data_IF_202730512270
#
_entry.id   IF_202730512270
#
_cell.length_a   1.000
_cell.length_b   1.000
_cell.length_c   1.000
_cell.angle_alpha   90.00
_cell.angle_beta   90.00
_cell.angle_gamma   90.00
#
_symmetry.space_group_name_H-M   'P 1'
#
loop_
_entity.id
_entity.type
_entity.pdbx_description
1 polymer ?
#
# COMPACT_ATOMS: atom_id res chain seq x y z
N UNK A 1 56.95 -27.95 -30.61
CA UNK A 1 56.12 -28.07 -29.48
C UNK A 1 55.18 -26.20 -30.04
N UNK A 2 54.59 -26.28 -30.57
CA UNK A 2 54.20 -24.97 -30.91
C UNK A 2 52.77 -24.32 -30.65
N UNK A 3 52.94 -23.39 -29.56
CA UNK A 3 51.89 -22.23 -29.17
C UNK A 3 50.62 -22.02 -30.63
N UNK A 4 49.38 -22.35 -29.97
CA UNK A 4 48.22 -21.75 -30.98
C UNK A 4 47.68 -20.54 -29.93
N UNK A 5 47.79 -19.52 -30.51
CA UNK A 5 47.03 -18.06 -30.50
C UNK A 5 45.47 -18.26 -30.43
N UNK A 6 44.81 -18.37 -29.41
CA UNK A 6 43.57 -18.27 -29.78
C UNK A 6 42.74 -16.93 -30.09
N UNK A 7 42.73 -16.93 -31.36
CA UNK A 7 41.62 -15.97 -31.78
C UNK A 7 40.27 -15.80 -31.45
N UNK A 8 40.48 -13.83 -31.33
CA UNK A 8 38.43 -14.11 -30.59
C UNK A 8 37.61 -14.34 -31.65
N UNK A 9 36.80 -15.46 -31.75
CA UNK A 9 35.48 -15.54 -32.53
C UNK A 9 34.69 -14.16 -32.34
N UNK A 10 34.32 -13.46 -33.50
CA UNK A 10 33.62 -12.02 -33.75
C UNK A 10 31.94 -12.72 -33.77
N UNK A 11 31.67 -12.20 -33.12
CA UNK A 11 29.77 -12.29 -32.79
C UNK A 11 29.28 -11.61 -33.51
N UNK A 12 29.02 -11.40 -34.91
CA UNK A 12 28.77 -10.48 -35.97
C UNK A 12 28.23 -11.33 -36.61
N UNK A 13 26.83 -12.19 -36.51
CA UNK A 13 26.05 -12.80 -37.72
C UNK A 13 24.95 -13.67 -36.70
N UNK A 14 24.05 -13.52 -36.39
CA UNK A 14 22.70 -13.84 -36.54
C UNK A 14 21.88 -13.84 -37.51
N UNK A 15 21.73 -14.86 -38.56
CA UNK A 15 20.33 -14.24 -39.34
C UNK A 15 19.08 -14.41 -38.54
N UNK A 16 18.68 -13.48 -38.54
CA UNK A 16 17.34 -13.55 -37.85
C UNK A 16 16.36 -14.08 -39.01
N UNK A 17 15.99 -15.84 -38.63
CA UNK A 17 14.84 -16.17 -38.98
C UNK A 17 14.15 -16.88 -37.95
N UNK A 18 13.15 -16.18 -37.40
CA UNK A 18 12.18 -17.16 -36.37
C UNK A 18 11.34 -18.41 -36.94
N UNK A 19 11.46 -19.40 -37.59
CA UNK A 19 11.23 -20.48 -38.54
C UNK A 19 11.01 -21.73 -37.32
N UNK A 20 11.94 -22.04 -36.68
CA UNK A 20 11.97 -22.87 -35.39
C UNK A 20 10.94 -22.90 -34.18
N UNK A 21 10.29 -23.54 -34.52
CA UNK A 21 9.18 -23.36 -32.62
C UNK A 21 10.31 -24.46 -31.81
N UNK A 22 10.72 -24.99 -32.11
CA UNK A 22 11.64 -26.00 -31.22
C UNK A 22 12.65 -24.85 -30.62
N UNK A 23 13.14 -23.75 -30.41
CA UNK A 23 14.40 -23.02 -30.50
C UNK A 23 13.44 -21.76 -30.10
N UNK A 24 12.23 -21.70 -30.24
CA UNK A 24 11.46 -20.92 -29.52
C UNK A 24 11.15 -21.76 -28.12
N UNK A 25 10.39 -23.01 -28.62
CA UNK A 25 10.55 -23.63 -27.03
C UNK A 25 12.04 -23.19 -26.26
N UNK A 26 13.12 -23.82 -26.62
CA UNK A 26 14.58 -24.38 -25.50
C UNK A 26 14.84 -22.69 -25.47
N UNK A 27 14.62 -21.61 -26.09
CA UNK A 27 14.61 -20.27 -26.08
C UNK A 27 13.93 -19.93 -24.41
N UNK A 28 12.84 -20.40 -24.65
CA UNK A 28 11.45 -20.13 -23.27
C UNK A 28 11.95 -20.79 -22.44
N UNK A 29 12.23 -22.06 -22.42
CA UNK A 29 12.96 -23.06 -21.64
C UNK A 29 14.31 -22.74 -20.65
N UNK A 30 14.88 -22.33 -21.69
CA UNK A 30 16.54 -21.03 -20.66
C UNK A 30 16.05 -20.54 -20.61
N UNK A 31 15.01 -19.38 -20.57
CA UNK A 31 14.87 -18.35 -20.31
C UNK A 31 13.84 -18.48 -18.39
N UNK A 32 13.49 -19.94 -17.94
CA UNK A 32 12.40 -20.33 -17.36
C UNK A 32 13.84 -20.43 -16.02
N UNK A 33 15.09 -20.99 -16.84
CA UNK A 33 15.91 -22.18 -15.87
C UNK A 33 17.37 -21.43 -15.30
N UNK A 34 16.71 -20.00 -16.13
CA UNK A 34 17.79 -18.90 -15.20
C UNK A 34 17.56 -18.01 -13.81
N UNK A 35 18.14 -17.57 -13.19
CA UNK A 35 17.60 -16.69 -11.91
C UNK A 35 16.61 -15.63 -12.19
N UNK A 36 16.23 -15.14 -13.31
CA UNK A 36 14.85 -14.48 -14.01
C UNK A 36 14.12 -15.57 -13.68
N UNK A 37 13.89 -16.87 -13.77
CA UNK A 37 13.04 -18.00 -14.20
C UNK A 37 12.05 -17.68 -12.67
N UNK A 38 12.61 -17.38 -11.24
CA UNK A 38 11.95 -17.45 -9.94
C UNK A 38 10.75 -16.25 -10.07
N UNK A 39 11.19 -15.15 -11.24
CA UNK A 39 9.89 -14.04 -11.04
C UNK A 39 8.67 -14.40 -11.83
N UNK A 40 9.33 -15.35 -12.79
CA UNK A 40 8.47 -15.78 -13.91
C UNK A 40 7.37 -16.49 -13.03
N UNK A 41 7.90 -17.53 -12.22
CA UNK A 41 7.22 -18.53 -11.62
C UNK A 41 6.21 -17.36 -10.08
N UNK A 42 7.25 -16.11 -10.00
CA UNK A 42 5.96 -15.22 -9.25
C UNK A 42 4.94 -14.46 -9.68
N UNK A 43 4.82 -14.04 -11.31
CA UNK A 43 3.84 -13.62 -11.81
C UNK A 43 2.65 -14.46 -12.28
N UNK A 44 3.27 -16.20 -12.99
CA UNK A 44 2.06 -16.92 -12.92
C UNK A 44 1.54 -17.54 -11.62
N UNK A 45 2.07 -17.44 -10.14
CA UNK A 45 1.33 -17.33 -9.04
C UNK A 45 0.66 -16.44 -8.86
N UNK A 46 0.60 -15.25 -9.51
CA UNK A 46 0.26 -13.81 -8.91
C UNK A 46 -1.31 -14.08 -9.73
N UNK A 47 -1.54 -14.56 -10.77
CA UNK A 47 -2.60 -14.39 -12.31
C UNK A 47 -3.91 -15.06 -11.37
N UNK A 48 -3.94 -16.33 -11.10
CA UNK A 48 -5.04 -17.09 -9.83
C UNK A 48 -5.60 -15.98 -9.06
N UNK A 49 -4.54 -15.18 -8.36
CA UNK A 49 -4.98 -14.59 -7.25
C UNK A 49 -5.63 -13.10 -7.97
N UNK A 50 -5.13 -12.44 -8.95
CA UNK A 50 -6.18 -11.14 -9.39
C UNK A 50 -7.12 -11.82 -10.06
N UNK A 51 -7.15 -12.98 -10.88
CA UNK A 51 -8.71 -13.06 -11.37
C UNK A 51 -9.42 -13.92 -10.51
N UNK A 52 -9.58 -13.94 -9.43
CA UNK A 52 -10.35 -14.57 -8.40
C UNK A 52 -10.95 -13.16 -7.81
N UNK A 53 -10.14 -12.04 -7.63
CA UNK A 53 -10.43 -10.97 -7.31
C UNK A 53 -12.09 -10.12 -7.47
N UNK A 54 -11.94 -10.30 -9.30
CA UNK A 54 -12.93 -9.89 -10.42
C UNK A 54 -13.98 -10.99 -9.96
N UNK A 55 -13.94 -12.35 -9.53
CA UNK A 55 -15.30 -13.09 -9.13
C UNK A 55 -16.00 -12.69 -7.93
N UNK A 56 -14.92 -11.71 -6.81
CA UNK A 56 -16.10 -10.92 -5.62
C UNK A 56 -16.44 -9.81 -6.32
N UNK A 57 -15.92 -9.09 -7.18
CA UNK A 57 -16.73 -7.98 -7.57
C UNK A 57 -17.99 -8.19 -8.04
N UNK A 58 -18.08 -9.32 -9.15
CA UNK A 58 -18.94 -9.83 -9.83
C UNK A 58 -19.98 -10.26 -8.90
N UNK A 59 -19.70 -11.09 -7.38
CA UNK A 59 -20.79 -11.77 -6.40
C UNK A 59 -21.32 -10.70 -5.74
N UNK A 60 -20.63 -9.29 -5.69
CA UNK A 60 -20.99 -8.05 -4.97
C UNK A 60 -22.10 -7.06 -5.43
N UNK A 61 -21.32 -6.79 -6.91
CA UNK A 61 -21.82 -6.00 -7.64
C UNK A 61 -22.93 -6.27 -8.65
N UNK A 62 -23.02 -7.57 -8.84
CA UNK A 62 -24.08 -8.23 -10.44
C UNK A 62 -25.22 -8.03 -9.02
N UNK A 63 -25.24 -8.27 -8.02
CA UNK A 63 -26.79 -8.36 -7.20
C UNK A 63 -27.75 -6.90 -6.81
N UNK A 64 -26.49 -6.18 -6.59
CA UNK A 64 -27.10 -4.29 -6.99
C UNK A 64 -27.32 -4.09 -8.30
N UNK A 65 -26.35 -4.03 -9.37
CA UNK A 65 -27.45 -4.06 -10.09
C UNK A 65 -28.17 -4.39 -10.81
N UNK A 66 -28.42 -5.74 -10.83
CA UNK A 66 -29.68 -6.66 -11.18
C UNK A 66 -30.73 -6.55 -10.18
N UNK A 67 -30.94 -5.71 -9.06
CA UNK A 67 -31.56 -5.64 -7.35
C UNK A 67 -32.35 -6.95 -7.22
N UNK A 68 -31.54 -8.19 -7.35
CA UNK A 68 -31.71 -9.35 -6.93
C UNK A 68 -31.01 -9.69 -4.93
N UNK A 69 -29.97 -8.79 -4.69
CA UNK A 69 -30.20 -8.65 -2.58
C UNK A 69 -30.68 -7.89 -2.23
N UNK A 70 -31.61 -7.49 -3.15
CA UNK A 70 -32.87 -7.14 -2.19
C UNK A 70 -33.68 -7.95 -1.45
N UNK A 71 -33.79 -8.96 -2.03
CA UNK A 71 -34.41 -10.22 -1.57
C UNK A 71 -33.62 -10.82 -0.57
N UNK A 72 -32.34 -10.61 -0.89
CA UNK A 72 -31.50 -11.43 -0.20
C UNK A 72 -31.18 -10.49 1.53
N UNK A 73 -31.31 -9.11 1.37
CA UNK A 73 -31.71 -8.38 2.59
C UNK A 73 -32.63 -8.26 2.99
N UNK A 74 -34.16 -9.15 2.59
CA UNK A 74 -35.71 -8.79 3.45
C UNK A 74 -35.16 -10.39 4.11
N UNK A 75 -34.04 -11.27 3.61
CA UNK A 75 -34.65 -12.69 4.96
C UNK A 75 -34.14 -12.54 6.35
N UNK A 76 -34.43 -13.01 7.08
CA UNK A 76 -33.81 -12.70 8.51
C UNK A 76 -32.46 -12.86 9.31
N UNK A 77 -31.70 -12.66 8.39
CA UNK A 77 -29.85 -12.80 8.19
C UNK A 77 -29.59 -11.66 8.28
N UNK A 78 -28.39 -11.65 9.14
CA UNK A 78 -27.41 -10.57 9.19
C UNK A 78 -26.52 -10.08 8.39
N UNK A 79 -26.79 -9.05 7.63
CA UNK A 79 -26.52 -8.84 7.10
C UNK A 79 -24.77 -8.62 6.18
N UNK A 80 -23.99 -8.48 7.40
CA UNK A 80 -22.39 -8.88 7.95
C UNK A 80 -22.44 -10.54 7.41
N UNK A 81 -23.05 -11.66 7.76
CA UNK A 81 -23.13 -13.32 7.37
C UNK A 81 -23.15 -13.00 5.66
N UNK A 82 -23.80 -11.88 4.87
CA UNK A 82 -24.25 -12.38 3.87
C UNK A 82 -22.68 -12.08 3.27
N UNK A 83 -21.87 -11.25 3.57
CA UNK A 83 -20.52 -10.47 2.91
C UNK A 83 -19.46 -11.77 3.34
N UNK A 84 -19.52 -11.85 4.28
CA UNK A 84 -18.81 -13.10 4.97
C UNK A 84 -18.83 -14.41 4.38
N UNK A 85 -20.28 -15.22 3.90
CA UNK A 85 -20.05 -16.33 3.19
C UNK A 85 -20.19 -15.84 1.87
N UNK A 86 -20.10 -14.78 1.19
CA UNK A 86 -19.30 -14.54 -0.01
C UNK A 86 -17.77 -14.65 -0.22
N UNK A 87 -17.25 -13.16 0.90
CA UNK A 87 -15.55 -13.72 1.21
C UNK A 87 -15.37 -14.89 1.19
N UNK A 88 -15.90 -15.87 2.34
CA UNK A 88 -15.14 -17.15 2.46
C UNK A 88 -15.40 -18.10 0.84
N UNK A 89 -16.79 -18.39 0.24
CA UNK A 89 -16.83 -19.39 -0.74
C UNK A 89 -15.22 -18.44 -1.90
N UNK A 90 -15.05 -17.53 -2.09
CA UNK A 90 -14.44 -17.26 -3.19
C UNK A 90 -12.75 -17.43 -2.48
N UNK A 91 -12.48 -17.37 -1.14
CA UNK A 91 -11.19 -17.79 -0.50
C UNK A 91 -10.99 -19.56 -1.07
N UNK A 92 -12.23 -20.12 -0.49
CA UNK A 92 -11.98 -21.54 -0.50
C UNK A 92 -11.68 -21.74 -2.22
N UNK A 93 -12.45 -21.11 -2.95
CA UNK A 93 -11.79 -21.04 -4.77
C UNK A 93 -10.64 -21.01 -4.52
N UNK A 94 -9.87 -19.83 -4.28
CA UNK A 94 -8.45 -18.85 -4.23
C UNK A 94 -7.59 -20.32 -3.62
N UNK A 95 -7.57 -20.83 -1.97
CA UNK A 95 -7.00 -21.91 -1.68
C UNK A 95 -7.04 -22.93 -2.38
N UNK A 96 -7.87 -23.68 -2.83
CA UNK A 96 -8.26 -24.58 -4.30
C UNK A 96 -7.06 -24.51 -5.42
N UNK A 97 -7.09 -23.00 -5.98
CA UNK A 97 -6.48 -22.52 -7.11
C UNK A 97 -4.82 -22.55 -6.45
N UNK A 98 -4.81 -21.98 -5.81
CA UNK A 98 -3.25 -21.76 -4.77
C UNK A 98 -2.42 -23.48 -4.18
N UNK A 99 -3.23 -24.52 -4.37
CA UNK A 99 -3.30 -25.56 -3.91
C UNK A 99 -2.56 -25.99 -5.33
N UNK A 100 -3.70 -25.79 -6.56
CA UNK A 100 -3.31 -26.94 -7.59
C UNK A 100 -1.76 -26.20 -8.25
N UNK A 101 -1.71 -24.80 -8.11
CA UNK A 101 -0.82 -24.39 -8.78
C UNK A 101 0.70 -24.75 -8.06
N UNK A 102 0.67 -24.87 -6.76
CA UNK A 102 1.50 -24.93 -6.13
C UNK A 102 1.85 -26.44 -6.17
N UNK A 103 1.50 -27.43 -6.16
CA UNK A 103 1.41 -28.91 -6.46
C UNK A 103 1.96 -28.89 -7.91
N UNK A 104 1.37 -28.65 -9.13
CA UNK A 104 1.85 -28.83 -10.51
C UNK A 104 3.45 -28.15 -10.55
N UNK A 105 3.89 -26.98 -9.77
CA UNK A 105 5.04 -26.19 -10.16
C UNK A 105 5.75 -27.06 -9.29
N UNK A 106 5.85 -27.86 -8.08
CA UNK A 106 6.72 -28.64 -7.38
C UNK A 106 6.95 -29.54 -8.12
N UNK A 107 5.28 -30.47 -9.24
CA UNK A 107 5.77 -31.61 -9.66
C UNK A 107 6.72 -31.26 -10.69
N UNK A 108 6.92 -30.11 -11.35
CA UNK A 108 8.08 -29.37 -12.18
C UNK A 108 9.38 -28.71 -11.61
N UNK A 109 9.51 -29.39 -10.31
CA UNK A 109 10.61 -28.64 -10.03
C UNK A 109 10.97 -27.43 -10.03
N UNK A 110 10.03 -26.75 -10.30
CA UNK A 110 9.89 -25.32 -10.36
C UNK A 110 10.04 -24.30 -9.57
N UNK A 111 8.99 -25.19 -7.45
CA UNK A 111 9.40 -24.86 -6.56
C UNK A 111 9.93 -26.00 -5.70
N UNK A 112 10.75 -25.26 -4.40
CA UNK A 112 11.56 -26.18 -3.85
C UNK A 112 11.18 -26.56 -2.43
N UNK A 113 10.36 -25.32 -2.20
CA UNK A 113 9.69 -25.68 -1.04
C UNK A 113 8.09 -25.18 -1.03
N UNK A 114 7.49 -26.17 -0.73
CA UNK A 114 5.79 -25.79 -0.27
C UNK A 114 5.33 -24.75 0.38
N UNK A 115 5.94 -24.45 1.30
CA UNK A 115 6.10 -23.28 2.33
C UNK A 115 5.21 -21.89 1.73
N UNK A 116 5.86 -22.30 0.34
CA UNK A 116 5.19 -20.93 -0.17
C UNK A 116 3.87 -20.54 -0.38
N UNK A 117 3.09 -21.27 -0.15
CA UNK A 117 1.90 -21.43 -0.32
C UNK A 117 1.37 -20.19 0.83
N UNK A 118 1.67 -19.92 1.86
CA UNK A 118 1.35 -19.22 3.64
C UNK A 118 1.53 -17.64 2.94
N UNK A 119 3.05 -17.20 2.39
CA UNK A 119 2.71 -15.88 2.08
C UNK A 119 1.34 -15.38 0.92
N UNK A 120 1.57 -16.19 0.29
CA UNK A 120 0.31 -16.22 -1.30
C UNK A 120 -0.97 -16.15 -0.66
N UNK A 121 -1.16 -17.13 0.16
CA UNK A 121 -2.75 -16.88 1.35
C UNK A 121 -2.79 -15.67 1.68
N UNK A 122 -1.69 -15.35 2.33
CA UNK A 122 -1.80 -13.50 3.56
C UNK A 122 -1.72 -12.49 2.11
N UNK A 123 -1.37 -13.18 0.67
CA UNK A 123 -1.15 -12.03 -0.14
C UNK A 123 -2.90 -11.91 -1.08
N UNK A 124 -3.56 -13.19 -1.21
CA UNK A 124 -4.86 -13.50 -1.47
C UNK A 124 -6.06 -12.45 -0.41
N UNK A 125 -5.53 -12.89 0.74
CA UNK A 125 -6.41 -12.18 1.57
C UNK A 125 -6.25 -10.56 1.63
N UNK A 126 -5.31 -10.13 1.60
CA UNK A 126 -5.01 -8.36 1.33
C UNK A 126 -5.43 -8.46 0.00
N UNK A 127 -5.72 -8.80 -1.13
CA UNK A 127 -6.33 -8.86 -2.67
C UNK A 127 -7.63 -8.50 -2.44
N UNK A 128 -8.39 -10.20 -1.96
CA UNK A 128 -9.92 -10.15 -1.38
C UNK A 128 -9.93 -8.50 -0.49
N UNK A 129 -9.63 -8.52 0.46
CA UNK A 129 -9.79 -7.66 1.36
C UNK A 129 -10.36 -6.10 0.52
N UNK A 130 -9.26 -5.91 -0.19
CA UNK A 130 -9.43 -4.80 -1.11
C UNK A 130 -10.29 -4.98 -2.06
N UNK A 131 -10.36 -5.46 -2.61
CA UNK A 131 -11.79 -5.83 -3.49
C UNK A 131 -12.90 -5.81 -3.18
N UNK A 132 -13.05 -6.52 -2.06
CA UNK A 132 -14.30 -6.57 -0.90
C UNK A 132 -14.66 -4.95 -0.46
N UNK A 133 -14.10 -4.19 -0.46
CA UNK A 133 -14.11 -3.02 0.15
C UNK A 133 -14.15 -1.98 -0.75
N UNK A 134 -14.11 -2.33 -2.71
CA UNK A 134 -14.10 -1.77 -3.92
C UNK A 134 -15.79 -2.37 -3.92
N UNK A 135 -16.24 -3.58 -3.62
CA UNK A 135 -17.07 -3.72 -4.39
C UNK A 135 -18.65 -3.98 -3.15
N UNK A 136 -17.73 -3.69 -1.78
CA UNK A 136 -18.82 -2.77 -1.28
C UNK A 136 -19.37 -1.17 -1.29
N UNK A 137 -18.64 -0.68 -1.90
CA UNK A 137 -18.37 0.57 -2.04
C UNK A 137 -18.77 1.13 -3.35
N UNK A 138 -18.59 0.50 -4.60
CA UNK A 138 -19.26 0.61 -5.72
C UNK A 138 -20.52 -0.08 -6.02
N UNK A 139 -21.18 0.82 -7.59
CA UNK A 139 -22.60 0.42 -7.82
C UNK A 139 -22.73 -0.39 -9.28
N UNK A 140 -21.96 0.48 -9.79
CA UNK A 140 -22.03 -0.42 -11.03
C UNK A 140 -20.41 -1.40 -11.71
N UNK A 141 -20.73 -2.28 -12.23
CA UNK A 141 -19.85 -2.85 -12.63
C UNK A 141 -18.56 -2.40 -13.43
N UNK A 142 -18.73 -1.39 -13.90
CA UNK A 142 -17.93 -0.87 -14.88
C UNK A 142 -17.01 0.03 -13.80
N UNK A 143 -17.90 1.25 -13.61
CA UNK A 143 -16.98 1.59 -12.33
C UNK A 143 -15.84 0.93 -11.26
N UNK A 144 -16.40 -0.17 -10.91
CA UNK A 144 -15.54 -0.90 -9.79
C UNK A 144 -14.46 -1.57 -10.68
N UNK A 145 -14.82 -2.40 -11.72
CA UNK A 145 -14.05 -3.23 -12.46
C UNK A 145 -12.85 -2.24 -12.84
N UNK A 146 -13.01 -1.00 -13.70
CA UNK A 146 -11.78 -0.06 -13.23
C UNK A 146 -11.38 0.65 -11.75
N UNK A 147 -11.96 0.40 -11.37
CA UNK A 147 -10.91 0.70 -10.14
C UNK A 147 -10.20 -0.53 -9.00
N UNK A 148 -10.53 -1.31 -9.37
CA UNK A 148 -10.14 -2.91 -8.66
C UNK A 148 -9.01 -3.08 -9.92
N UNK A 149 -9.15 -2.82 -10.95
CA UNK A 149 -7.89 -2.77 -12.82
C UNK A 149 -7.00 -1.66 -11.90
N UNK A 150 -6.58 -0.73 -12.31
CA UNK A 150 -6.34 0.42 -11.39
C UNK A 150 -5.68 -0.20 -9.72
N UNK A 151 -6.37 -0.70 -9.22
CA UNK A 151 -5.75 -0.88 -7.20
C UNK A 151 -4.97 -1.63 -7.98
N UNK A 152 -5.27 -3.10 -8.75
CA UNK A 152 -4.16 -4.19 -9.04
C UNK A 152 -2.94 -3.97 -9.67
N UNK A 153 -3.18 -3.03 -10.74
CA UNK A 153 -1.77 -2.86 -11.00
C UNK A 153 -0.89 -1.84 -10.18
N UNK A 154 -1.60 -0.93 -9.26
CA UNK A 154 -0.75 -0.57 -7.79
C UNK A 154 -0.32 -1.21 -6.74
N UNK A 155 -0.81 -2.49 -6.56
CA UNK A 155 -0.64 -3.55 -5.89
C UNK A 155 0.52 -4.35 -6.45
N UNK A 156 0.37 -4.57 -8.26
CA UNK A 156 1.31 -4.97 -8.80
C UNK A 156 2.64 -4.42 -8.27
N UNK A 157 2.78 -2.98 -8.70
CA UNK A 157 3.88 -2.78 -8.44
C UNK A 157 4.34 -2.64 -7.09
N UNK A 158 3.55 -2.74 -5.96
CA UNK A 158 4.21 -2.46 -4.70
C UNK A 158 5.07 -4.11 -4.85
N UNK A 159 3.64 -4.64 -4.87
CA UNK A 159 4.03 -6.04 -4.46
C UNK A 159 5.67 -7.01 -5.02
N UNK A 160 5.73 -6.75 -6.43
CA UNK A 160 6.42 -7.18 -7.24
C UNK A 160 7.59 -5.95 -6.97
N UNK A 161 7.48 -4.98 -7.24
CA UNK A 161 8.58 -3.57 -6.99
C UNK A 161 9.30 -4.60 -5.08
N UNK A 162 9.05 -4.50 -4.77
CA UNK A 162 9.66 -4.41 -3.23
C UNK A 162 10.36 -6.13 -3.16
N UNK A 163 9.67 -7.20 -4.30
CA UNK A 163 10.13 -8.56 -4.30
C UNK A 163 11.56 -8.25 -5.45
N UNK A 164 11.25 -7.52 -6.14
CA UNK A 164 12.86 -7.04 -6.91
C UNK A 164 13.77 -6.61 -6.49
N UNK A 165 13.74 -5.20 -5.13
CA UNK A 165 14.75 -5.54 -4.27
C UNK A 165 15.24 -6.06 -3.16
N UNK A 166 14.42 -7.55 -2.94
CA UNK A 166 14.78 -8.39 -2.51
C UNK A 166 16.32 -9.06 -3.24
N UNK A 167 15.89 -8.86 -4.63
CA UNK A 167 16.97 -9.40 -5.41
C UNK A 167 18.13 -8.85 -5.15
N UNK A 168 17.98 -7.39 -5.36
CA UNK A 168 19.03 -6.52 -5.68
C UNK A 168 19.77 -6.26 -4.43
N UNK A 169 19.49 -6.89 -3.52
CA UNK A 169 20.71 -6.94 -1.88
C UNK A 169 19.85 -6.36 -1.04
N UNK A 170 19.10 -5.71 -1.09
CA UNK A 170 18.07 -4.66 -0.22
C UNK A 170 16.86 -5.40 0.45
N UNK A 171 17.47 -6.35 1.76
CA UNK A 171 16.53 -7.44 1.76
C UNK A 171 15.75 -6.73 2.74
N UNK A 172 16.00 -5.86 4.01
CA UNK A 172 15.84 -5.12 4.71
C UNK A 172 14.26 -4.40 4.00
N UNK A 173 14.20 -3.96 3.12
CA UNK A 173 13.40 -3.00 2.73
C UNK A 173 12.36 -3.85 2.08
N UNK A 174 12.75 -5.37 1.05
CA UNK A 174 11.80 -5.95 0.65
C UNK A 174 11.26 -6.93 1.68
N UNK A 175 11.34 -7.05 2.99
CA UNK A 175 10.88 -7.87 4.05
C UNK A 175 9.63 -7.36 4.36
N UNK A 176 8.99 -6.32 3.52
CA UNK A 176 7.91 -5.79 4.50
C UNK A 176 6.89 -6.18 3.00
N UNK A 177 6.89 -6.69 2.07
CA UNK A 177 5.93 -7.63 1.46
C UNK A 177 5.90 -9.11 1.44
N UNK A 178 4.96 -9.48 1.83
CA UNK A 178 4.31 -11.12 1.96
C UNK A 178 5.09 -11.85 0.45
N UNK A 179 5.03 -10.94 -0.70
CA UNK A 179 5.76 -12.03 -2.03
C UNK A 179 7.43 -12.20 -2.12
N UNK A 180 8.00 -11.20 -1.10
CA UNK A 180 9.40 -10.91 -0.80
C UNK A 180 9.67 -12.15 -0.03
N UNK A 181 9.13 -12.59 0.67
CA UNK A 181 8.93 -13.79 1.71
C UNK A 181 9.09 -15.11 0.60
N UNK A 182 8.45 -14.82 -0.16
CA UNK A 182 8.02 -16.30 -1.28
C UNK A 182 9.76 -17.01 -1.59
N UNK A 183 10.34 -15.89 -2.07
CA UNK A 183 11.80 -15.72 -2.60
C UNK A 183 12.57 -16.03 -1.39
N UNK A 184 12.61 -15.26 -0.49
CA UNK A 184 13.33 -15.87 0.82
C UNK A 184 13.19 -17.41 1.02
N UNK A 185 12.19 -17.76 0.95
CA UNK A 185 11.71 -19.71 1.46
C UNK A 185 12.20 -20.29 0.28
N UNK A 186 12.10 -19.80 -0.87
CA UNK A 186 12.67 -20.38 -1.70
C UNK A 186 14.33 -20.79 -1.79
N UNK A 187 14.99 -19.53 -1.59
CA UNK A 187 16.17 -19.58 -1.39
C UNK A 187 16.76 -19.89 -0.06
N UNK A 188 16.06 -20.29 1.04
CA UNK A 188 16.52 -21.33 2.72
C UNK A 188 17.06 -20.02 3.13
N UNK A 189 16.85 -18.68 3.09
CA UNK A 189 17.12 -18.27 3.90
C UNK A 189 16.07 -17.19 4.17
N UNK A 190 15.32 -17.71 5.34
CA UNK A 190 13.92 -17.56 5.69
C UNK A 190 13.82 -17.67 7.37
N UNK A 191 13.66 -16.78 7.90
CA UNK A 191 13.89 -16.18 9.82
C UNK A 191 12.72 -16.16 10.59
N UNK A 192 12.14 -16.64 11.97
CA UNK A 192 10.69 -16.24 12.25
C UNK A 192 10.49 -14.74 12.03
N UNK A 193 11.53 -13.70 12.54
CA UNK A 193 11.92 -12.50 12.32
C UNK A 193 11.18 -11.84 11.16
N UNK A 194 11.17 -12.37 9.98
CA UNK A 194 11.34 -11.95 8.52
C UNK A 194 9.89 -12.22 8.09
N UNK A 195 9.54 -13.89 8.40
CA UNK A 195 8.37 -14.38 8.44
C UNK A 195 7.41 -13.16 9.14
N UNK A 196 7.86 -12.66 10.43
CA UNK A 196 6.39 -12.14 11.06
C UNK A 196 6.69 -10.74 10.24
N UNK A 197 7.73 -9.77 10.35
CA UNK A 197 7.67 -8.85 9.19
C UNK A 197 7.25 -8.90 8.32
N UNK A 198 6.93 -9.82 7.18
CA UNK A 198 6.59 -9.74 5.93
C UNK A 198 5.15 -9.76 6.10
N UNK A 199 4.33 -10.82 7.36
CA UNK A 199 3.22 -11.43 7.20
C UNK A 199 2.28 -10.61 7.95
N UNK A 200 2.32 -10.12 8.96
CA UNK A 200 1.71 -9.11 9.88
C UNK A 200 0.93 -7.88 9.64
N UNK A 201 2.54 -7.27 9.11
CA UNK A 201 0.93 -5.81 8.30
C UNK A 201 0.54 -6.17 7.27
N UNK A 202 0.58 -7.31 6.12
CA UNK A 202 -0.43 -7.22 5.50
C UNK A 202 -1.82 -7.98 5.74
N UNK A 203 -1.46 -8.52 6.71
CA UNK A 203 -2.24 -9.51 7.57
C UNK A 203 -3.24 -8.64 8.20
N UNK A 204 -2.71 -7.55 9.19
CA UNK A 204 -3.39 -6.71 9.91
C UNK A 204 -3.76 -5.61 8.89
N UNK A 205 -3.72 -5.05 8.06
CA UNK A 205 -4.45 -4.19 7.05
C UNK A 205 -5.42 -4.81 6.45
N UNK A 206 -5.23 -6.41 6.25
CA UNK A 206 -6.68 -6.70 5.54
C UNK A 206 -7.51 -7.06 6.55
N UNK A 207 -7.25 -7.75 7.49
CA UNK A 207 -8.23 -7.59 8.92
C UNK A 207 -8.71 -6.58 9.03
N UNK A 208 -8.27 -5.25 8.99
CA UNK A 208 -8.69 -3.72 8.73
C UNK A 208 -10.05 -3.21 7.57
N UNK A 209 -9.41 -3.77 6.38
CA UNK A 209 -10.28 -3.36 5.41
C UNK A 209 -11.71 -4.46 5.52
N UNK A 210 -11.21 -5.91 6.07
CA UNK A 210 -12.74 -6.62 5.72
C UNK A 210 -13.27 -6.20 7.23
N UNK A 211 -12.81 -5.47 7.92
CA UNK A 211 -14.13 -5.00 9.52
C UNK A 211 -14.45 -3.19 8.88
N UNK A 212 -14.09 -2.56 8.09
CA UNK A 212 -14.58 -1.72 7.42
C UNK A 212 -15.61 -1.74 6.42
N UNK A 213 -14.93 -2.80 5.05
CA UNK A 213 -15.85 -3.95 4.52
C UNK A 213 -17.28 -3.82 4.81
N UNK A 214 -17.19 -4.83 5.91
CA UNK A 214 -18.12 -5.18 6.80
C UNK A 214 -19.13 -4.20 7.20
N UNK A 215 -18.33 -3.28 8.28
CA UNK A 215 -19.14 -1.80 8.64
C UNK A 215 -19.93 -1.38 7.55
N UNK A 216 -19.23 -0.81 6.63
CA UNK A 216 -20.06 -0.24 5.02
C UNK A 216 -21.25 -0.73 4.43
N UNK A 217 -20.54 -2.24 4.85
CA UNK A 217 -22.10 -2.86 4.45
C UNK A 217 -23.25 -3.15 4.97
N UNK A 218 -23.23 -3.04 5.98
CA UNK A 218 -24.12 -3.06 6.84
C UNK A 218 -25.37 -1.45 6.94
N UNK A 219 -24.73 -1.07 6.32
CA UNK A 219 -25.44 0.77 6.17
C UNK A 219 -26.25 0.54 5.10
N UNK A 220 -27.34 1.03 4.32
CA UNK A 220 -28.20 0.85 4.07
C UNK A 220 -27.81 2.52 2.89
N UNK A 221 -27.30 2.85 3.22
CA UNK A 221 -26.41 3.85 2.09
C UNK A 221 -25.98 3.33 1.12
N UNK A 222 -24.76 2.05 1.43
CA UNK A 222 -24.24 1.34 0.45
C UNK A 222 -25.09 0.75 -0.70
N UNK A 223 -26.45 0.24 -0.24
CA UNK A 223 -27.23 -0.73 -1.15
C UNK A 223 -28.10 0.22 -1.82
N UNK A 224 -28.84 1.26 -1.19
CA UNK A 224 -29.94 1.33 -1.35
C UNK A 224 -29.94 3.16 -1.68
N UNK A 225 -29.09 3.82 -0.71
CA UNK A 225 -28.95 5.32 -0.58
C UNK A 225 -27.78 5.95 -1.94
N UNK A 226 -27.94 7.44 -1.81
CA UNK A 226 -27.22 8.47 -2.28
C UNK A 226 -25.80 8.03 -1.77
N UNK A 227 -24.91 7.98 -2.47
CA UNK A 227 -23.42 7.18 -1.16
C UNK A 227 -22.73 8.05 -0.63
N UNK A 228 -22.33 7.90 0.29
CA UNK A 228 -21.52 9.31 0.80
C UNK A 228 -20.35 9.14 -0.06
N UNK A 229 -19.93 10.40 0.02
CA UNK A 229 -18.67 10.48 -0.51
C UNK A 229 -17.29 10.07 0.42
N UNK A 230 -15.92 9.74 -0.40
CA UNK A 230 -14.91 9.59 0.76
C UNK A 230 -14.57 10.56 1.89
N UNK A 231 -15.06 11.92 1.69
CA UNK A 231 -15.20 13.29 2.36
C UNK A 231 -16.28 13.03 3.53
N UNK A 232 -17.52 12.42 2.99
CA UNK A 232 -18.51 12.42 4.06
C UNK A 232 -18.53 11.00 5.19
N UNK A 233 -17.42 10.34 4.77
CA UNK A 233 -16.88 9.30 5.42
C UNK A 233 -15.79 9.61 6.37
N UNK A 234 -15.22 10.10 6.31
CA UNK A 234 -13.75 11.08 6.73
C UNK A 234 -14.79 11.81 7.60
N UNK A 235 -15.61 12.50 7.76
CA UNK A 235 -16.11 13.71 8.33
C UNK A 235 -17.12 12.39 9.21
N UNK A 236 -17.78 11.72 8.85
CA UNK A 236 -18.68 10.64 10.14
C UNK A 236 -17.74 10.50 11.19
N UNK A 237 -16.36 9.58 10.32
CA UNK A 237 -15.05 8.95 11.23
C UNK A 237 -15.10 10.23 12.51
N UNK A 238 -14.38 11.14 12.02
CA UNK A 238 -14.15 12.20 12.75
C UNK A 238 -15.63 12.62 13.61
N UNK A 239 -16.47 12.78 13.45
CA UNK A 239 -17.75 12.80 14.06
C UNK A 239 -17.87 11.44 15.45
N UNK A 240 -17.54 10.50 15.32
CA UNK A 240 -17.70 9.29 16.31
C UNK A 240 -16.40 9.36 16.97
N UNK A 241 -15.53 10.16 16.89
CA UNK A 241 -14.13 10.50 17.70
C UNK A 241 -14.45 12.08 18.86
N UNK A 242 -15.66 12.47 18.22
CA UNK A 242 -16.10 13.43 18.81
C UNK A 242 -16.20 13.60 19.66
N UNK A 243 -16.04 14.10 21.18
CA UNK A 243 -16.35 14.60 22.55
C UNK A 243 -17.09 15.99 22.79
N UNK A 244 -18.58 15.93 22.99
CA UNK A 244 -19.89 16.93 22.58
C UNK A 244 -19.14 17.88 23.69
N UNK A 245 -19.29 19.22 23.53
CA UNK A 245 -19.11 19.94 24.66
C UNK A 245 -17.83 20.42 24.90
N UNK A 246 -16.89 19.68 23.87
CA UNK A 246 -15.06 19.97 24.52
C UNK A 246 -14.20 20.45 23.57
N UNK A 247 -13.84 21.78 23.66
CA UNK A 247 -13.01 22.51 22.99
C UNK A 247 -12.05 21.30 22.50
N UNK A 248 -11.20 20.72 23.31
CA UNK A 248 -10.26 19.83 22.68
C UNK A 248 -10.33 19.09 21.81
N UNK A 249 -11.21 18.39 21.79
CA UNK A 249 -11.88 17.49 20.75
C UNK A 249 -12.21 17.60 19.25
N UNK A 250 -11.36 19.35 19.10
CA UNK A 250 -11.02 19.26 17.75
C UNK A 250 -9.47 19.05 17.97
N UNK A 251 -8.71 19.36 18.29
CA UNK A 251 -7.09 18.72 18.66
C UNK A 251 -7.18 16.83 18.85
N UNK A 252 -7.98 16.61 19.71
CA UNK A 252 -7.90 15.19 19.60
C UNK A 252 -8.18 14.45 18.09
N UNK A 253 -9.30 15.22 17.73
CA UNK A 253 -9.80 14.88 15.67
C UNK A 253 -8.79 14.98 15.14
N UNK A 254 -7.78 15.91 15.27
CA UNK A 254 -6.63 16.51 14.46
C UNK A 254 -5.67 15.28 14.36
N UNK A 255 -5.05 15.41 16.39
CA UNK A 255 -4.23 14.14 16.22
C UNK A 255 -4.60 12.64 15.68
N UNK A 256 -5.61 12.14 15.94
CA UNK A 256 -6.35 11.08 15.21
C UNK A 256 -6.00 10.74 13.72
N UNK A 257 -6.30 11.48 13.11
CA UNK A 257 -5.96 11.86 11.80
C UNK A 257 -4.57 12.26 11.39
N UNK A 258 -4.08 12.92 12.43
CA UNK A 258 -2.27 12.90 12.02
C UNK A 258 -1.32 11.60 12.31
N UNK A 259 -1.90 10.36 12.80
CA UNK A 259 -1.66 8.90 12.94
C UNK A 259 -1.79 8.37 11.50
N UNK A 260 -3.36 8.59 11.52
CA UNK A 260 -3.63 7.74 9.93
C UNK A 260 -3.13 8.80 8.58
N UNK A 261 -2.64 9.88 8.99
CA UNK A 261 -2.15 10.39 7.84
C UNK A 261 -0.83 9.82 7.20
N UNK A 262 0.33 9.43 8.54
CA UNK A 262 1.29 8.49 8.12
C UNK A 262 0.83 7.29 7.20
N UNK A 263 -0.07 6.16 7.23
CA UNK A 263 -0.31 5.21 6.63
C UNK A 263 -0.51 5.44 5.30
N UNK A 264 -1.49 6.50 4.66
CA UNK A 264 -1.67 7.32 3.52
C UNK A 264 -0.75 7.78 2.81
N UNK A 265 -0.10 8.52 3.51
CA UNK A 265 1.71 9.08 3.24
C UNK A 265 2.68 7.84 2.70
N UNK A 266 2.57 6.63 3.73
CA UNK A 266 3.49 5.90 2.91
C UNK A 266 3.16 5.27 1.80
N UNK A 267 2.01 4.55 1.39
CA UNK A 267 1.17 4.09 0.98
C UNK A 267 1.54 5.28 -1.14
N UNK A 268 1.36 6.57 -0.66
CA UNK A 268 1.31 7.54 -1.77
C UNK A 268 2.91 7.29 -2.13
N UNK A 269 3.55 7.57 -1.10
CA UNK A 269 4.93 8.17 -1.45
C UNK A 269 5.75 6.68 -1.64
N UNK A 270 5.16 5.91 -1.74
CA UNK A 270 5.99 4.23 -2.28
C UNK A 270 5.67 4.09 -3.69
N UNK A 271 4.17 4.74 -3.80
CA UNK A 271 3.72 4.02 -5.31
C UNK A 271 3.93 5.64 -6.27
N UNK A 272 4.20 6.73 -5.72
CA UNK A 272 4.37 7.58 -6.35
C UNK A 272 6.29 7.81 -6.48
N UNK A 273 6.90 7.14 -5.48
CA UNK A 273 8.55 7.35 -5.27
C UNK A 273 9.32 5.99 -6.48
N UNK A 274 8.37 4.81 -6.56
CA UNK A 274 8.56 3.85 -7.46
C UNK A 274 8.34 4.44 -9.10
N UNK A 275 7.48 5.12 -9.13
CA UNK A 275 6.76 5.83 -10.35
C UNK A 275 8.26 7.02 -10.60
N UNK A 276 8.20 7.48 -9.81
CA UNK A 276 9.27 8.75 -10.18
C UNK A 276 10.75 8.21 -10.23
N UNK A 277 10.81 7.16 -9.33
CA UNK A 277 12.48 6.20 -9.91
C UNK A 277 12.79 5.78 -11.61
N UNK A 278 11.02 5.49 -11.98
CA UNK A 278 11.76 5.16 -13.30
C UNK A 278 11.29 6.29 -14.48
N UNK A 279 11.08 7.53 -14.30
CA UNK A 279 10.69 8.25 -14.98
C UNK A 279 11.48 9.58 -14.57
N UNK A 280 12.24 9.42 -13.70
CA UNK A 280 13.24 10.61 -13.02
C UNK A 280 14.48 10.35 -12.46
N UNK A 281 15.53 10.85 -12.84
CA UNK A 281 16.70 10.36 -11.88
C UNK A 281 16.89 11.49 -10.78
N UNK A 282 16.32 12.68 -10.85
CA UNK A 282 16.58 13.44 -9.93
C UNK A 282 15.64 13.34 -8.64
N UNK A 283 16.35 13.17 -7.17
CA UNK A 283 16.02 12.98 -5.89
C UNK A 283 15.31 14.05 -5.62
N UNK A 284 15.38 15.11 -6.38
CA UNK A 284 15.10 17.00 -5.68
C UNK A 284 13.58 16.28 -6.12
N UNK A 285 13.25 16.10 -7.23
CA UNK A 285 11.82 16.04 -7.65
C UNK A 285 10.70 14.72 -6.73
N UNK A 286 11.43 13.72 -6.17
CA UNK A 286 11.02 12.55 -5.27
C UNK A 286 10.94 13.50 -4.31
N UNK A 287 11.51 14.11 -3.48
CA UNK A 287 11.57 14.98 -2.40
C UNK A 287 10.87 16.02 -1.88
N UNK A 288 10.27 16.61 -3.57
CA UNK A 288 8.98 17.67 -3.51
C UNK A 288 7.93 16.88 -3.19
N UNK A 289 7.89 15.45 -4.20
CA UNK A 289 6.70 14.96 -3.99
C UNK A 289 5.81 14.25 -2.72
N UNK A 290 7.27 13.89 -2.18
CA UNK A 290 6.93 13.52 -0.66
C UNK A 290 6.56 14.21 0.41
N UNK A 291 6.92 15.51 0.18
CA UNK A 291 6.65 16.92 1.01
C UNK A 291 4.70 17.06 0.48
N UNK A 292 4.42 16.95 -0.56
CA UNK A 292 3.84 17.13 -1.10
C UNK A 292 2.28 16.37 -0.09
N UNK A 293 2.89 15.14 -0.60
CA UNK A 293 1.87 13.89 0.00
C UNK A 293 1.75 14.23 1.29
N UNK A 294 2.86 14.06 2.06
CA UNK A 294 2.59 14.33 3.60
C UNK A 294 1.77 15.61 4.06
N UNK A 295 2.30 16.83 3.44
CA UNK A 295 1.45 18.20 3.83
C UNK A 295 0.16 17.99 3.89
N UNK A 296 -0.06 17.36 2.49
CA UNK A 296 -1.61 17.14 2.01
C UNK A 296 -2.15 15.80 2.69
N UNK A 297 -1.65 14.86 3.27
CA UNK A 297 -1.85 13.84 4.30
C UNK A 297 -2.27 14.13 5.43
N UNK A 298 -1.60 14.99 6.25
CA UNK A 298 -1.70 15.89 7.22
C UNK A 298 -2.92 16.66 7.53
N UNK A 299 -3.15 17.13 6.47
CA UNK A 299 -3.72 18.54 6.54
C UNK A 299 -5.75 18.00 6.67
N UNK A 300 -5.41 16.91 6.83
CA UNK A 300 -7.44 15.85 6.68
C UNK A 300 -7.96 15.99 7.77
N UNK A 301 -7.03 15.87 8.90
CA UNK A 301 -7.38 16.07 10.12
C UNK A 301 -8.08 17.37 10.71
N UNK A 302 -7.11 18.82 10.05
CA UNK A 302 -7.75 20.30 11.12
C UNK A 302 -9.35 20.36 9.06
N UNK A 303 -9.20 19.93 8.52
CA UNK A 303 -10.52 19.80 7.39
C UNK A 303 -11.84 18.94 8.41
N UNK A 304 -11.37 17.93 8.91
CA UNK A 304 -11.74 16.95 9.55
C UNK A 304 -12.75 17.63 11.00
N UNK A 305 -11.36 18.77 11.31
CA UNK A 305 -12.09 18.84 12.81
C UNK A 305 -12.88 20.76 12.84
N UNK A 306 -12.18 21.12 11.52
CA UNK A 306 -12.87 22.61 10.81
C UNK A 306 -14.41 22.64 10.67
N UNK A 307 -14.96 20.77 10.41
CA UNK A 307 -15.84 20.49 10.22
C UNK A 307 -17.55 20.29 11.12
N UNK A 308 -16.84 20.30 12.00
CA UNK A 308 -17.55 20.34 13.69
C UNK A 308 -17.21 21.60 14.44
N UNK A 309 -16.13 21.97 14.67
CA UNK A 309 -15.96 23.17 15.31
C UNK A 309 -15.42 24.54 14.66
N UNK A 310 -16.34 25.41 14.98
CA UNK A 310 -15.81 26.75 14.15
C UNK A 310 -14.61 27.46 14.68
N UNK A 311 -13.33 26.99 14.06
CA UNK A 311 -11.83 27.16 14.69
C UNK A 311 -11.46 28.62 14.49
N UNK A 312 -11.24 29.34 15.51
CA UNK A 312 -9.86 30.60 14.74
C UNK A 312 -9.04 30.18 14.29
N UNK A 313 -8.31 31.44 13.78
CA UNK A 313 -6.49 31.22 13.05
C UNK A 313 -6.15 30.63 14.36
N UNK A 314 -6.17 30.92 15.56
CA UNK A 314 -4.69 30.61 16.28
C UNK A 314 -5.03 28.57 16.97
N UNK A 315 -6.62 28.33 16.78
CA UNK A 315 -6.96 27.02 17.02
C UNK A 315 -6.67 26.01 15.95
N UNK A 316 -6.44 26.64 14.79
CA UNK A 316 -6.83 26.16 13.39
C UNK A 316 -4.99 25.62 13.26
N UNK A 317 -4.24 26.82 13.64
CA UNK A 317 -2.86 26.30 13.98
C UNK A 317 -2.58 25.92 14.69
N UNK A 318 -3.18 25.53 15.73
CA UNK A 318 -2.93 24.66 16.89
C UNK A 318 -3.46 23.06 16.27
N UNK A 319 -4.62 23.15 15.89
CA UNK A 319 -4.65 22.00 15.32
C UNK A 319 -4.07 21.60 13.90
N UNK A 320 -3.52 22.19 13.65
CA UNK A 320 -2.59 21.59 12.43
C UNK A 320 -1.48 21.25 12.43
N UNK A 321 -0.89 21.94 14.07
CA UNK A 321 0.25 21.32 15.13
C UNK A 321 0.09 20.20 15.65
N UNK A 322 -1.23 19.98 15.95
CA UNK A 322 -1.20 18.64 16.74
C UNK A 322 -1.73 17.17 15.15
N UNK A 323 -1.73 17.93 14.57
CA UNK A 323 -1.82 16.68 13.29
C UNK A 323 -0.23 16.42 12.91
N UNK A 324 -0.09 17.29 12.34
CA UNK A 324 1.84 16.95 12.56
C UNK A 324 2.32 16.53 13.52
N UNK A 325 2.05 16.51 15.15
CA UNK A 325 2.77 16.26 15.85
C UNK A 325 2.51 14.77 16.31
N UNK A 326 0.93 14.30 15.23
CA UNK A 326 0.68 12.92 15.53
C UNK A 326 1.14 12.06 14.57
N UNK A 327 1.55 12.71 12.97
CA UNK A 327 2.18 12.32 12.14
C UNK A 327 3.75 11.73 12.40
N UNK A 328 4.80 12.59 13.50
CA UNK A 328 5.87 12.65 13.74
C UNK A 328 6.26 11.51 14.33
N UNK A 329 5.01 11.95 15.58
CA UNK A 329 5.13 10.80 16.86
C UNK A 329 5.37 9.61 16.18
N UNK A 330 4.34 9.24 15.57
CA UNK A 330 4.40 7.91 15.08
C UNK A 330 5.23 7.54 13.47
N UNK A 331 5.83 8.53 12.71
CA UNK A 331 6.91 8.53 11.70
C UNK A 331 8.36 8.03 12.51
N UNK A 332 8.48 8.59 14.01
CA UNK A 332 9.51 8.82 14.81
C UNK A 332 9.42 7.11 15.02
N UNK A 333 8.61 6.86 15.41
CA UNK A 333 8.46 5.13 16.52
C UNK A 333 8.67 4.43 14.66
N UNK A 334 8.21 4.41 13.81
CA UNK A 334 8.33 3.56 12.83
C UNK A 334 10.37 3.86 12.18
N UNK A 335 10.48 4.91 12.48
CA UNK A 335 12.35 5.28 11.74
C UNK A 335 12.92 4.56 12.94
N UNK A 336 12.74 4.45 13.95
CA UNK A 336 13.17 4.10 15.23
C UNK A 336 13.41 2.45 15.35
N UNK A 337 12.20 1.90 15.05
CA UNK A 337 12.76 0.69 14.87
C UNK A 337 13.06 0.07 14.01
N UNK A 338 12.72 0.61 12.48
CA UNK A 338 14.15 0.51 11.38
C UNK A 338 15.20 0.73 11.70
N UNK A 339 16.03 1.44 12.59
CA UNK A 339 17.24 2.01 12.81
C UNK A 339 17.88 0.76 14.14
N UNK A 340 17.11 0.32 14.63
CA UNK A 340 17.28 -0.73 15.82
C UNK A 340 17.87 -1.78 14.82
N UNK A 341 16.70 -1.71 14.19
CA UNK A 341 17.01 -3.24 13.08
C UNK A 341 18.80 -2.91 12.47
N UNK A 342 18.94 -1.86 12.10
CA UNK A 342 20.22 -1.81 10.92
C UNK A 342 21.36 -1.11 11.60
N UNK A 343 20.88 -0.51 12.48
CA UNK A 343 21.95 0.66 13.30
C UNK A 343 21.74 0.87 14.94
N UNK A 344 21.46 -0.36 15.57
CA UNK A 344 21.24 -0.42 17.11
C UNK A 344 22.17 0.95 17.52
N UNK A 345 23.38 0.87 17.75
CA UNK A 345 24.01 1.85 18.57
C UNK A 345 23.56 3.52 18.28
N UNK A 346 23.24 3.49 17.19
CA UNK A 346 22.77 5.00 16.38
C UNK A 346 21.34 5.10 16.90
N UNK A 347 20.15 4.29 17.00
CA UNK A 347 19.20 4.13 16.76
C UNK A 347 18.44 5.63 18.37
N UNK A 348 19.11 5.48 19.28
CA UNK A 348 19.00 6.50 20.37
C UNK A 348 19.11 7.80 20.17
N UNK A 349 20.24 7.94 19.00
CA UNK A 349 20.78 9.48 18.93
C UNK A 349 20.02 9.95 17.47
N UNK A 350 18.91 8.61 16.64
CA UNK A 350 18.44 9.34 15.60
C UNK A 350 17.01 9.75 16.01
N UNK A 351 16.66 8.67 16.87
CA UNK A 351 14.97 9.18 17.80
C UNK A 351 14.97 10.02 18.50
N UNK A 352 16.01 10.77 18.80
CA UNK A 352 16.48 11.91 19.73
C UNK A 352 16.41 13.11 18.55
N UNK A 353 17.43 13.34 17.69
CA UNK A 353 17.62 14.30 16.46
C UNK A 353 16.44 14.02 15.57
N UNK A 354 15.57 12.94 15.32
CA UNK A 354 14.29 13.65 14.06
C UNK A 354 13.07 13.78 15.32
N UNK A 355 12.98 13.62 16.60
CA UNK A 355 11.93 13.42 17.22
C UNK A 355 12.09 15.28 17.45
N UNK A 356 13.26 15.83 17.32
CA UNK A 356 13.39 17.78 18.03
C UNK A 356 13.17 18.36 16.29
N UNK A 357 14.16 17.74 15.23
CA UNK A 357 14.41 18.37 13.91
C UNK A 357 13.29 18.00 12.76
N UNK A 358 13.37 17.07 12.29
CA UNK A 358 12.05 16.53 11.56
C UNK A 358 10.40 16.79 12.29
N UNK A 359 10.81 16.09 13.37
CA UNK A 359 9.05 16.53 13.89
C UNK A 359 9.22 18.21 14.53
N UNK A 360 9.66 18.94 14.92
CA UNK A 360 9.40 20.09 15.11
C UNK A 360 8.81 20.25 13.46
N UNK A 361 9.61 19.98 12.27
CA UNK A 361 9.12 20.58 10.96
C UNK A 361 7.63 20.28 10.68
N UNK A 362 7.47 18.82 11.16
CA UNK A 362 5.89 18.43 10.33
C UNK A 362 4.97 19.05 11.26
N UNK A 363 5.49 19.46 12.74
CA UNK A 363 4.52 20.42 13.75
C UNK A 363 4.15 21.98 13.11
N UNK A 364 5.79 22.19 12.20
CA UNK A 364 5.38 23.99 12.19
C UNK A 364 4.84 23.93 11.00
N UNK A 365 5.18 23.31 9.33
CA UNK A 365 4.73 23.07 8.27
C UNK A 365 2.95 23.16 8.44
N UNK A 366 2.31 21.83 9.07
CA UNK A 366 0.89 21.82 9.42
C UNK A 366 0.13 22.71 10.06
N UNK A 367 1.18 23.23 10.94
CA UNK A 367 0.58 24.46 11.77
C UNK A 367 0.51 26.09 10.63
N UNK A 368 1.33 25.98 9.78
CA UNK A 368 0.98 27.21 8.91
C UNK A 368 -0.18 26.50 8.25
N UNK A 369 -0.70 25.48 7.33
CA UNK A 369 -1.35 24.84 6.65
C UNK A 369 -2.78 25.00 7.43
N UNK A 370 -2.98 24.68 8.57
CA UNK A 370 -3.83 25.15 9.81
C UNK A 370 -4.55 25.87 9.42
N UNK A 371 -3.82 27.62 9.63
CA UNK A 371 -4.24 29.04 9.51
C UNK A 371 -5.19 29.07 8.08
N UNK A 372 -4.36 28.17 6.81
CA UNK A 372 -4.57 28.65 5.58
C UNK A 372 -6.59 28.10 5.10
N UNK A 373 -6.13 26.62 5.78
CA UNK A 373 -7.83 25.77 5.97
C UNK A 373 -8.48 26.72 7.14
N UNK A 374 -8.83 27.30 7.94
CA UNK A 374 -9.10 28.26 8.88
C UNK A 374 -9.64 29.49 7.90
N UNK A 375 -8.80 29.86 7.37
CA UNK A 375 -8.77 31.41 6.78
C UNK A 375 -8.58 31.07 5.19
N UNK A 376 -9.97 30.29 4.61
CA UNK A 376 -9.79 29.80 3.36
C UNK A 376 -9.28 31.17 2.37
N UNK A 377 -8.91 32.43 2.32
CA UNK A 377 -8.48 33.22 1.85
C UNK A 377 -7.18 32.56 1.25
N UNK A 378 -6.40 32.21 2.15
CA UNK A 378 -4.68 31.93 2.48
C UNK A 378 -4.29 30.43 2.26
N UNK A 379 -5.47 29.38 2.06
CA UNK A 379 -5.06 28.31 1.75
C UNK A 379 -4.42 27.59 1.20
N UNK A 380 -4.50 28.38 -0.64
CA UNK A 380 -2.91 28.35 -1.42
C UNK A 380 -1.76 28.64 -1.03
N UNK A 381 -1.67 29.75 -0.54
CA UNK A 381 -0.37 30.62 0.08
C UNK A 381 0.08 29.57 0.66
N UNK A 382 -0.88 28.89 2.09
CA UNK A 382 -0.37 28.35 3.45
C UNK A 382 0.20 26.81 2.73
N UNK A 383 -1.05 26.38 2.12
CA UNK A 383 -0.03 25.01 1.35
C UNK A 383 1.33 25.04 0.99
N UNK A 384 1.26 25.98 -0.45
CA UNK A 384 2.55 25.98 -0.33
C UNK A 384 3.53 26.65 0.45
N UNK A 385 3.84 27.76 1.59
CA UNK A 385 4.87 27.89 2.55
C UNK A 385 5.33 26.46 3.07
N UNK A 386 3.71 25.93 3.78
CA UNK A 386 4.09 24.48 4.66
C UNK A 386 5.04 23.45 4.03
N UNK A 387 4.52 23.04 2.29
CA UNK A 387 5.33 22.40 1.29
C UNK A 387 7.03 22.48 1.23
N UNK A 388 7.07 23.98 1.00
CA UNK A 388 8.44 24.88 1.01
C UNK A 388 9.10 24.41 2.25
N UNK A 389 8.79 24.17 3.70
CA UNK A 389 9.43 24.68 5.05
C UNK A 389 10.08 22.74 4.84
N UNK A 390 8.94 22.17 4.61
CA UNK A 390 9.18 20.89 4.74
C UNK A 390 9.92 20.22 3.27
N UNK A 391 10.24 20.93 2.09
CA UNK A 391 10.81 20.51 1.46
C UNK A 391 12.79 20.69 1.58
N UNK A 392 12.44 22.12 1.74
CA UNK A 392 13.58 22.82 2.21
C UNK A 392 14.45 21.95 3.21
N UNK A 393 13.67 21.51 4.12
CA UNK A 393 14.52 20.76 5.52
C UNK A 393 15.11 19.32 5.01
N UNK A 394 14.19 18.77 3.81
CA UNK A 394 14.61 17.42 3.05
C UNK A 394 15.81 18.03 2.35
N UNK A 395 16.00 19.00 1.86
CA UNK A 395 17.28 19.28 0.85
C UNK A 395 18.19 19.63 1.92
N UNK A 396 17.97 20.32 2.66
CA UNK A 396 18.87 20.72 3.84
C UNK A 396 19.79 19.57 4.61
N UNK A 397 18.93 18.32 4.98
CA UNK A 397 19.39 17.34 5.27
C UNK A 397 19.95 16.43 4.63
N UNK A 398 19.60 16.45 3.34
CA UNK A 398 20.34 15.89 2.03
C UNK A 398 22.01 16.19 1.56
N UNK A 399 21.77 17.67 2.09
CA UNK A 399 23.06 18.27 1.52
C UNK A 399 24.33 18.46 2.89
N UNK A 400 23.46 18.16 4.04
CA UNK A 400 24.22 17.88 4.63
C UNK A 400 24.79 16.55 5.47
N UNK A 401 24.46 15.24 4.67
CA UNK A 401 24.69 14.16 4.37
C UNK A 401 25.90 13.80 3.14
N UNK A 402 26.02 14.40 2.36
CA UNK A 402 26.55 14.59 1.14
C UNK A 402 27.43 15.22 1.21
#
# INVERSE_FOLDING_TARGET
>A
KTDQIQTPLNVTNVPNDPSNFQEQIERTRQSFEDERGGYIVLLVLLLPLFLSGGMLIDLLISEKEKKTGEMLLALPIKREKIFYSKFISIMLIILFQLLFWITALYFFGRIGNPLVIIPLIITAILLLSITGLIGVYSKNYKDSALIVTVTFILLFFLLFGTSTLYVAGIKEVAAISPLSLVMAIENGAYSLKEVAVSLLPSLGFSIGLIYLATVLYRKDEFYFGPRPSISDLIFEFAGKIQIKDRAYSAYLIALTFGFIAIFISIIFEIFFGIITLYFSESIFIILMLWAIIEEFSKSIGVFSAKKYYPLKWHEGMLAGMTSGFGFALLENIIFTIFTLNIFPDYAVRVFLMRTFLSGGIHVVSAGVIGIGIVKRKYIIPAFLIGILIHFAYNITVLEGVI
#
